data_IF_586471511347
#
_entry.id   IF_586471511347
#
_cell.length_a   1.000
_cell.length_b   1.000
_cell.length_c   1.000
_cell.angle_alpha   90.00
_cell.angle_beta   90.00
_cell.angle_gamma   90.00
#
_symmetry.space_group_name_H-M   'P 1'
#
loop_
_entity.id
_entity.type
_entity.pdbx_description
1 polymer ?
#
# COMPACT_ATOMS: atom_id res chain seq x y z
N UNK A 1 82.54 -23.90 -13.04
CA UNK A 1 81.62 -23.57 -12.32
C UNK A 1 80.24 -22.38 -12.78
N UNK A 2 79.51 -22.60 -13.39
CA UNK A 2 78.37 -21.55 -13.93
C UNK A 2 77.62 -21.48 -12.56
N UNK A 3 77.08 -20.11 -12.54
CA UNK A 3 76.45 -19.70 -11.15
C UNK A 3 74.88 -19.12 -11.61
N UNK A 4 74.22 -20.27 -10.60
CA UNK A 4 72.82 -20.52 -10.87
C UNK A 4 71.94 -18.60 -10.48
N UNK A 5 72.02 -17.61 -11.46
CA UNK A 5 71.30 -16.39 -11.01
C UNK A 5 69.90 -16.80 -10.89
N UNK A 6 69.26 -16.87 -9.50
CA UNK A 6 67.94 -17.19 -9.52
C UNK A 6 66.72 -15.92 -9.71
N UNK A 7 66.02 -15.85 -10.67
CA UNK A 7 65.59 -14.54 -11.53
C UNK A 7 64.29 -14.77 -10.68
N UNK A 8 64.53 -14.40 -9.40
CA UNK A 8 62.65 -14.27 -8.60
C UNK A 8 62.07 -13.21 -9.27
N UNK A 9 61.25 -14.15 -10.03
CA UNK A 9 59.59 -13.36 -10.57
C UNK A 9 59.03 -13.20 -9.60
N UNK A 10 58.95 -11.26 -8.57
CA UNK A 10 58.28 -11.15 -8.36
C UNK A 10 56.61 -10.99 -9.04
N UNK A 11 55.18 -11.95 -9.08
CA UNK A 11 54.15 -11.97 -9.59
C UNK A 11 53.57 -10.59 -8.52
N UNK A 12 52.86 -9.47 -9.11
CA UNK A 12 52.36 -8.56 -8.31
C UNK A 12 51.02 -8.61 -8.79
N UNK A 13 50.06 -9.42 -7.76
CA UNK A 13 48.59 -9.11 -8.25
C UNK A 13 47.95 -7.90 -8.07
N UNK A 14 47.22 -7.20 -8.92
CA UNK A 14 47.09 -5.76 -9.15
C UNK A 14 45.54 -6.18 -9.13
N UNK A 15 45.01 -6.31 -7.73
CA UNK A 15 43.48 -6.02 -7.22
C UNK A 15 42.85 -5.45 -7.84
N UNK A 16 42.14 -4.92 -9.11
CA UNK A 16 41.14 -3.84 -9.55
C UNK A 16 39.51 -3.85 -8.20
N UNK A 17 39.39 -3.58 -8.06
CA UNK A 17 38.23 -3.36 -7.41
C UNK A 17 37.33 -2.74 -8.16
N UNK A 18 36.33 -3.12 -9.46
CA UNK A 18 35.71 -2.70 -10.00
C UNK A 18 34.11 -1.82 -9.71
N UNK A 19 34.22 -1.31 -8.76
CA UNK A 19 33.17 -0.13 -7.91
C UNK A 19 32.23 0.11 -9.32
N UNK A 20 31.04 -0.40 -9.29
CA UNK A 20 30.15 0.01 -9.74
C UNK A 20 29.62 1.19 -9.41
N UNK A 21 29.52 2.35 -9.32
CA UNK A 21 28.76 3.47 -8.33
C UNK A 21 28.00 3.87 -8.97
N UNK A 22 28.15 4.16 -10.56
CA UNK A 22 26.55 4.27 -11.41
C UNK A 22 25.27 2.96 -11.27
N UNK A 23 25.81 1.85 -11.01
CA UNK A 23 25.01 1.35 -11.01
C UNK A 23 24.01 1.41 -9.86
N UNK A 24 24.72 1.52 -8.42
CA UNK A 24 24.21 1.80 -7.05
C UNK A 24 23.58 3.41 -7.52
N UNK A 25 23.78 4.30 -7.81
CA UNK A 25 23.01 5.17 -7.75
C UNK A 25 21.94 5.15 -9.01
N UNK A 26 21.94 4.42 -9.89
CA UNK A 26 20.70 4.04 -10.70
C UNK A 26 19.92 3.19 -9.79
N UNK A 27 19.85 2.25 -9.32
CA UNK A 27 19.23 1.44 -8.71
C UNK A 27 18.32 2.10 -7.19
N UNK A 28 18.85 3.34 -6.49
CA UNK A 28 18.95 3.91 -5.49
C UNK A 28 17.34 4.48 -5.78
N UNK A 29 18.24 5.39 -7.36
CA UNK A 29 17.11 6.50 -7.73
C UNK A 29 15.63 5.87 -8.45
N UNK A 30 15.34 4.72 -9.05
CA UNK A 30 14.56 3.94 -9.70
C UNK A 30 13.97 3.30 -8.56
N UNK A 31 14.43 2.80 -7.27
CA UNK A 31 13.77 3.03 -5.92
C UNK A 31 12.99 4.08 -5.61
N UNK A 32 13.83 5.01 -5.79
CA UNK A 32 12.87 6.13 -4.97
C UNK A 32 11.82 6.76 -6.21
N UNK A 33 11.50 7.00 -7.14
CA UNK A 33 11.10 7.02 -8.27
C UNK A 33 9.44 6.27 -8.34
N UNK A 34 9.96 5.05 -7.78
CA UNK A 34 8.08 4.30 -7.21
C UNK A 34 8.09 4.43 -6.49
N UNK A 35 9.12 4.87 -5.61
CA UNK A 35 7.77 5.42 -3.89
C UNK A 35 6.84 6.17 -4.37
N UNK A 36 7.78 7.44 -4.75
CA UNK A 36 7.01 8.62 -5.41
C UNK A 36 6.09 8.58 -6.30
N UNK A 37 6.12 7.56 -6.92
CA UNK A 37 4.45 7.15 -7.75
C UNK A 37 4.05 6.55 -7.24
N UNK A 38 3.75 5.77 -6.35
CA UNK A 38 3.20 5.06 -5.50
C UNK A 38 2.12 6.06 -4.65
N UNK A 39 3.12 7.19 -3.74
CA UNK A 39 2.71 7.82 -2.86
C UNK A 39 1.48 9.06 -3.64
N UNK A 40 1.94 9.48 -5.14
CA UNK A 40 1.13 10.39 -5.86
C UNK A 40 0.06 9.97 -6.62
N UNK A 41 -0.39 8.55 -6.24
CA UNK A 41 -1.25 7.63 -6.91
C UNK A 41 -2.68 8.52 -5.69
N UNK A 42 -3.82 8.19 -6.26
CA UNK A 42 -5.12 8.60 -5.55
C UNK A 42 -5.15 7.35 -4.24
N UNK A 43 -4.72 6.57 -4.79
CA UNK A 43 -4.57 5.35 -3.48
C UNK A 43 -3.53 5.24 -2.28
N UNK A 44 -2.74 6.54 -2.16
CA UNK A 44 -1.72 6.96 -1.08
C UNK A 44 -1.08 5.96 -0.79
N UNK A 45 -0.63 6.30 0.41
CA UNK A 45 0.42 5.31 1.32
C UNK A 45 -0.40 4.39 2.06
N UNK A 46 -1.71 4.29 2.24
CA UNK A 46 -2.75 3.50 3.19
C UNK A 46 -1.96 2.00 3.80
N UNK A 47 -1.98 1.34 2.21
CA UNK A 47 -1.09 -0.35 2.28
C UNK A 47 -0.14 -0.37 2.74
N UNK A 48 0.85 0.87 2.78
CA UNK A 48 2.41 0.69 3.23
C UNK A 48 2.90 1.12 4.45
N UNK A 49 1.67 1.94 5.28
CA UNK A 49 1.54 2.59 6.68
C UNK A 49 1.38 1.63 7.48
N UNK A 50 0.72 0.98 7.06
CA UNK A 50 -0.39 0.25 8.73
C UNK A 50 -1.33 0.90 8.98
N UNK A 51 -1.83 1.74 8.23
CA UNK A 51 -2.88 2.99 8.98
C UNK A 51 -4.05 2.05 9.25
N UNK A 52 -4.41 1.89 10.81
CA UNK A 52 -5.45 1.61 11.19
C UNK A 52 -6.72 2.37 10.99
N UNK A 53 -7.15 2.17 9.51
CA UNK A 53 -8.55 2.01 9.18
C UNK A 53 -9.08 0.30 9.76
N UNK A 54 -9.23 0.49 11.07
CA UNK A 54 -9.83 -0.63 11.49
C UNK A 54 -11.05 -1.12 10.45
N UNK A 55 -10.97 -2.44 9.77
CA UNK A 55 -12.27 -2.25 8.52
C UNK A 55 -13.36 -2.55 8.83
N UNK A 56 -13.70 -1.33 8.93
CA UNK A 56 -15.31 -1.14 9.01
C UNK A 56 -15.29 0.28 8.17
N UNK A 57 -15.05 0.36 7.17
CA UNK A 57 -15.52 1.38 6.45
C UNK A 57 -17.06 1.40 6.09
N UNK A 58 -17.38 1.66 7.27
CA UNK A 58 -19.23 1.40 6.99
C UNK A 58 -19.93 1.64 5.29
N UNK A 59 -20.64 1.19 5.42
CA UNK A 59 -21.19 0.72 3.87
C UNK A 59 -22.32 2.30 4.22
N UNK A 60 -22.79 2.77 5.47
CA UNK A 60 -23.55 3.54 5.55
C UNK A 60 -23.66 4.94 4.70
N UNK A 61 -22.50 5.05 3.65
CA UNK A 61 -22.63 6.31 3.19
C UNK A 61 -22.13 5.93 1.70
N UNK A 62 -22.22 5.22 1.38
CA UNK A 62 -21.52 4.61 0.15
C UNK A 62 -22.70 4.86 -1.19
N UNK A 63 -23.80 4.83 -0.78
CA UNK A 63 -24.46 5.41 -1.94
C UNK A 63 -25.48 3.46 -2.36
N UNK A 64 -25.18 2.92 -1.43
CA UNK A 64 -25.94 1.60 -1.91
C UNK A 64 -26.28 0.86 -1.12
N UNK A 65 -27.62 0.20 -1.42
CA UNK A 65 -28.95 -0.53 -0.44
C UNK A 65 -27.62 -1.84 -0.03
N UNK A 66 -26.61 -1.97 0.49
CA UNK A 66 -26.15 -2.90 1.04
C UNK A 66 -26.52 -4.76 1.93
N UNK A 67 -28.04 -4.38 2.09
CA UNK A 67 -28.74 -4.92 2.56
C UNK A 67 -29.73 -5.59 1.96
N UNK A 68 -30.49 -5.14 0.85
CA UNK A 68 -31.32 -5.07 0.09
C UNK A 68 -32.80 -5.12 0.44
N UNK A 69 -32.79 -4.33 1.56
CA UNK A 69 -34.25 -4.19 2.72
C UNK A 69 -34.82 -2.91 1.29
N UNK A 70 -34.31 -2.22 0.48
CA UNK A 70 -35.02 -1.08 -0.20
C UNK A 70 -34.61 0.31 0.32
N UNK A 71 -34.26 0.44 1.51
CA UNK A 71 -33.43 2.23 1.65
C UNK A 71 -31.64 1.71 1.68
N UNK A 72 -31.05 2.62 1.76
CA UNK A 72 -29.64 3.03 1.60
C UNK A 72 -29.26 4.05 2.56
N UNK A 73 -28.07 4.18 3.33
CA UNK A 73 -27.02 5.21 3.62
C UNK A 73 -28.29 6.08 4.63
N UNK A 74 -28.45 7.36 4.53
CA UNK A 74 -29.39 7.59 5.50
C UNK A 74 -31.10 7.67 5.63
N UNK A 75 -31.47 6.98 4.92
CA UNK A 75 -32.81 6.64 4.74
C UNK A 75 -32.51 5.04 5.29
N UNK A 76 -31.78 4.38 5.77
CA UNK A 76 -31.28 2.60 6.21
C UNK A 76 -31.74 2.89 8.07
N UNK A 77 -32.43 2.65 8.56
CA UNK A 77 -32.69 2.57 9.90
C UNK A 77 -31.40 1.94 10.92
N UNK A 78 -30.59 0.72 10.39
CA UNK A 78 -29.66 0.57 10.17
C UNK A 78 -28.70 1.28 10.78
N UNK A 79 -28.43 2.24 9.74
CA UNK A 79 -27.30 3.33 9.92
C UNK A 79 -27.59 4.74 11.26
N UNK A 80 -28.31 4.24 11.76
CA UNK A 80 -28.44 5.21 13.09
C UNK A 80 -28.19 4.32 14.43
N UNK A 81 -27.17 4.92 14.88
CA UNK A 81 -27.01 4.33 16.42
C UNK A 81 -27.51 5.30 17.58
N UNK A 82 -28.26 4.92 18.42
CA UNK A 82 -28.99 5.74 19.46
C UNK A 82 -29.86 7.09 18.71
N UNK A 83 -29.96 6.94 17.48
CA UNK A 83 -31.19 7.81 16.72
C UNK A 83 -29.69 8.91 16.36
N UNK A 84 -28.81 8.90 16.15
CA UNK A 84 -27.52 9.59 15.71
C UNK A 84 -27.12 8.89 14.28
N UNK A 85 -27.50 9.44 13.15
CA UNK A 85 -26.77 8.87 11.95
C UNK A 85 -25.21 8.58 11.78
N UNK A 86 -24.76 7.22 11.79
CA UNK A 86 -23.57 6.77 12.03
C UNK A 86 -22.85 6.56 10.52
N UNK A 87 -22.31 7.48 9.58
CA UNK A 87 -21.63 7.17 8.30
C UNK A 87 -20.44 5.78 8.28
N UNK A 88 -19.64 5.86 9.12
CA UNK A 88 -19.02 4.61 9.30
C UNK A 88 -19.82 3.49 9.79
N UNK A 89 -21.05 3.30 9.69
CA UNK A 89 -22.29 1.80 10.23
C UNK A 89 -22.16 1.33 9.18
N UNK A 90 -22.86 0.41 9.52
CA UNK A 90 -23.10 -0.96 8.32
C UNK A 90 -24.78 -1.21 8.79
N UNK A 91 -25.40 -0.89 7.60
CA UNK A 91 -27.14 -1.84 6.93
C UNK A 91 -26.49 -3.33 6.71
N UNK A 92 -27.05 -3.89 7.62
CA UNK A 92 -27.09 -5.52 7.57
C UNK A 92 -28.32 -6.37 7.39
N UNK A 93 -29.48 -5.86 7.65
CA UNK A 93 -30.84 -6.33 7.77
C UNK A 93 -32.21 -5.44 7.42
N UNK A 94 -31.99 -6.03 5.87
CA UNK A 94 -33.13 -5.30 5.21
C UNK A 94 -34.54 -5.42 5.50
N UNK A 95 -35.12 -6.50 6.74
CA UNK A 95 -36.15 -6.21 6.75
C UNK A 95 -36.53 -5.20 7.81
N UNK A 96 -35.58 -5.02 8.61
CA UNK A 96 -35.87 -3.52 9.60
C UNK A 96 -36.51 -2.10 8.49
N UNK A 97 -36.33 -2.38 7.54
CA UNK A 97 -36.29 -1.16 6.10
C UNK A 97 -38.28 -1.04 6.20
N UNK A 98 -38.05 0.26 5.96
CA UNK A 98 -39.42 0.59 5.27
C UNK A 98 -39.79 0.13 4.29
N UNK A 99 -40.90 -0.43 3.54
CA UNK A 99 -41.53 -0.98 2.28
C UNK A 99 -40.99 0.81 1.39
N UNK A 100 -40.18 0.58 0.74
CA UNK A 100 -39.62 1.96 0.30
C UNK A 100 -41.13 2.65 -0.98
N UNK A 101 -40.89 3.73 -0.64
CA UNK A 101 -41.64 4.55 -1.41
C UNK A 101 -42.12 3.90 -2.72
N UNK A 102 -43.40 3.95 -3.55
CA UNK A 102 -43.64 3.19 -4.75
C UNK A 102 -42.48 4.44 -6.18
#
# INVERSE_FOLDING_TARGET
MSSDENEKTEITVIVENKSNGNALAIGIAIMLALIIFVVASDDGVGGLLGGSDSGLEGNCADGIDNDGGGQADQDDPDCYVQGNYNPEGTESNGNNDPLGAP
#
